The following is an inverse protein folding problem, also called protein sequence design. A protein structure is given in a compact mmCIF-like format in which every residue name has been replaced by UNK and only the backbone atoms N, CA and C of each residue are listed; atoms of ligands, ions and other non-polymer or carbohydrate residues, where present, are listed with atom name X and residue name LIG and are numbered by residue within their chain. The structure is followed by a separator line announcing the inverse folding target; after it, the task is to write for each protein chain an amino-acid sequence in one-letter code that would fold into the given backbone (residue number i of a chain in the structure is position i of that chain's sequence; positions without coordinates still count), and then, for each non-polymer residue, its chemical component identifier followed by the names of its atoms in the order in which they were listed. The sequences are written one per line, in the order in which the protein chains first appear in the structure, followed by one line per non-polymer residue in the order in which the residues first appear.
data_IF_315465761395
#
_entry.id   IF_315465761395
#
_cell.length_a   1.000
_cell.length_b   1.000
_cell.length_c   1.000
_cell.angle_alpha   90.00
_cell.angle_beta   90.00
_cell.angle_gamma   90.00
#
_symmetry.space_group_name_H-M   'P 1'
#
loop_
_entity.id
_entity.type
_entity.pdbx_description
1 polymer ?
#
# COMPACT_ATOMS: atom_id res chain seq x y z
N UNK A 1 36.68 16.94 -10.05
CA UNK A 1 37.29 15.94 -9.71
C UNK A 1 38.23 15.92 -8.83
N UNK A 2 38.07 17.03 -8.07
CA UNK A 2 38.72 17.16 -6.56
C UNK A 2 38.04 16.33 -5.51
N UNK A 3 36.11 16.22 -5.51
CA UNK A 3 35.58 15.56 -4.78
C UNK A 3 36.04 14.10 -4.82
N UNK A 4 35.85 13.42 -5.79
CA UNK A 4 36.21 12.04 -6.31
C UNK A 4 37.83 11.60 -5.78
N UNK A 5 38.62 12.61 -5.74
CA UNK A 5 39.98 12.67 -5.13
C UNK A 5 39.84 12.22 -3.97
N UNK A 6 39.38 13.13 -3.15
CA UNK A 6 38.80 13.08 -1.66
C UNK A 6 38.05 11.96 -0.86
N UNK A 7 37.37 11.12 -2.06
CA UNK A 7 36.51 10.27 -1.90
C UNK A 7 37.66 9.17 -1.58
N UNK A 8 38.29 8.95 -2.62
CA UNK A 8 38.79 7.81 -2.92
C UNK A 8 40.47 7.49 -1.41
N UNK A 9 40.23 9.17 -1.01
CA UNK A 9 41.33 8.75 0.28
C UNK A 9 40.78 8.91 1.58
N UNK A 10 39.26 9.07 2.01
CA UNK A 10 38.50 9.09 2.81
C UNK A 10 37.58 8.09 2.75
N UNK A 11 37.38 7.46 2.16
CA UNK A 11 36.05 6.23 2.20
C UNK A 11 34.84 6.43 2.24
N UNK A 12 34.58 8.02 2.65
CA UNK A 12 33.63 8.31 2.31
C UNK A 12 32.10 8.16 1.46
N UNK A 13 31.28 8.45 1.43
CA UNK A 13 29.93 9.01 0.39
C UNK A 13 30.61 10.75 -0.17
N UNK A 14 30.31 10.32 -1.13
CA UNK A 14 30.92 11.90 -1.92
C UNK A 14 29.44 13.18 -1.37
N UNK A 15 28.33 12.47 -0.98
CA UNK A 15 27.32 13.78 -0.27
C UNK A 15 27.95 14.04 1.01
N UNK A 16 28.68 13.14 1.70
CA UNK A 16 29.24 13.59 3.40
C UNK A 16 30.64 14.34 3.18
N UNK A 17 31.24 14.43 1.85
CA UNK A 17 32.47 15.02 1.38
C UNK A 17 31.96 16.44 1.08
N UNK A 18 31.08 16.51 0.23
CA UNK A 18 30.33 17.94 0.16
C UNK A 18 30.09 18.60 0.74
N UNK A 19 29.18 17.77 2.07
CA UNK A 19 28.99 18.80 3.12
C UNK A 19 30.16 18.85 4.23
N UNK A 20 30.93 18.33 4.34
CA UNK A 20 32.19 18.86 5.15
C UNK A 20 33.03 19.45 4.47
N UNK A 21 32.89 19.62 3.61
CA UNK A 21 33.75 20.78 2.82
C UNK A 21 32.73 21.78 2.21
N UNK A 22 31.21 21.98 2.89
CA UNK A 22 31.12 23.42 2.68
C UNK A 22 30.13 23.58 1.21
N UNK A 23 29.92 22.57 0.52
CA UNK A 23 30.00 22.26 -1.13
C UNK A 23 28.49 22.40 -1.26
N UNK A 24 27.93 21.92 -0.62
CA UNK A 24 26.19 22.15 -0.18
C UNK A 24 25.57 21.75 1.26
N UNK A 25 24.83 21.87 1.68
CA UNK A 25 24.04 22.14 2.54
C UNK A 25 23.59 20.64 3.14
N UNK A 26 23.52 20.18 4.42
CA UNK A 26 22.58 18.85 4.54
C UNK A 26 21.12 18.83 3.85
N UNK A 27 20.31 20.06 3.91
CA UNK A 27 19.07 20.17 3.15
C UNK A 27 19.10 19.68 1.75
N UNK A 28 20.04 20.46 1.19
CA UNK A 28 20.26 20.57 -0.22
C UNK A 28 20.64 19.41 -0.85
N UNK A 29 21.37 18.89 0.28
CA UNK A 29 22.11 16.81 -0.28
C UNK A 29 20.71 16.36 -0.28
N UNK A 30 20.02 16.05 0.69
CA UNK A 30 18.39 15.31 1.06
C UNK A 30 17.79 15.72 -0.16
N UNK A 31 17.45 16.93 -0.66
CA UNK A 31 16.71 17.65 -1.69
C UNK A 31 17.41 17.15 -3.35
N UNK A 32 18.41 17.43 -2.82
CA UNK A 32 19.25 16.58 -4.52
C UNK A 32 19.20 14.80 -4.80
N UNK A 33 19.32 14.34 -3.63
CA UNK A 33 18.89 12.73 -3.52
C UNK A 33 17.36 12.10 -3.83
N UNK A 34 16.83 13.14 -2.98
CA UNK A 34 15.26 12.89 -3.48
C UNK A 34 15.00 12.89 -4.41
N UNK A 35 15.58 14.18 -5.39
CA UNK A 35 15.13 14.42 -7.23
C UNK A 35 15.87 13.47 -7.89
N UNK A 36 16.98 12.88 -7.72
CA UNK A 36 17.44 11.89 -8.09
C UNK A 36 16.62 10.21 -7.91
N UNK A 37 15.97 10.31 -6.78
CA UNK A 37 15.14 9.30 -6.42
C UNK A 37 13.94 9.51 -7.12
N UNK A 38 13.14 10.37 -7.21
CA UNK A 38 12.11 11.23 -8.36
C UNK A 38 11.93 10.69 -9.68
N UNK A 39 13.62 11.17 -10.31
CA UNK A 39 13.92 10.75 -11.53
C UNK A 39 13.98 9.43 -11.94
N UNK A 40 14.39 8.62 -11.00
CA UNK A 40 14.85 7.09 -11.36
C UNK A 40 13.17 6.08 -11.73
N UNK A 41 12.35 6.72 -10.57
CA UNK A 41 10.90 6.36 -10.35
C UNK A 41 10.03 6.99 -11.67
N UNK A 42 10.30 8.35 -12.03
CA UNK A 42 9.75 8.79 -13.54
C UNK A 42 10.91 8.05 -14.77
N UNK A 43 11.62 7.75 -13.89
CA UNK A 43 11.92 7.13 -15.48
C UNK A 43 11.86 5.55 -15.85
N UNK A 44 11.87 4.69 -14.60
CA UNK A 44 10.99 3.81 -15.21
C UNK A 44 9.89 3.77 -15.66
N UNK A 45 8.80 4.62 -15.40
CA UNK A 45 7.38 4.82 -15.78
C UNK A 45 7.83 5.09 -17.38
N UNK A 46 8.83 5.92 -17.31
CA UNK A 46 8.91 6.31 -18.96
C UNK A 46 9.50 5.07 -19.79
N UNK A 47 10.62 4.22 -19.25
CA UNK A 47 10.92 3.02 -19.76
C UNK A 47 9.88 2.29 -20.48
N UNK A 48 8.56 1.88 -19.09
CA UNK A 48 7.86 0.86 -19.01
C UNK A 48 7.03 1.54 -20.29
N UNK A 49 5.85 2.68 -20.60
CA UNK A 49 5.52 3.19 -21.99
C UNK A 49 6.11 2.89 -23.04
N UNK A 50 7.27 2.81 -23.36
CA UNK A 50 7.87 2.55 -24.62
C UNK A 50 8.20 0.79 -24.91
N UNK A 51 8.06 0.05 -23.87
CA UNK A 51 8.32 -1.03 -24.18
C UNK A 51 6.80 -2.10 -24.49
N UNK A 52 5.91 -1.24 -24.27
CA UNK A 52 4.81 -1.78 -24.53
C UNK A 52 4.49 -1.79 -26.07
N UNK A 53 4.85 -1.16 -26.75
CA UNK A 53 4.22 -1.13 -28.32
C UNK A 53 4.98 -2.71 -28.88
N UNK A 54 5.81 -3.46 -28.11
CA UNK A 54 6.47 -4.19 -29.25
C UNK A 54 6.06 -5.92 -28.73
N UNK A 55 4.97 -5.96 -27.56
CA UNK A 55 4.95 -7.54 -27.46
C UNK A 55 3.34 -7.80 -28.03
N UNK A 56 3.45 -8.70 -28.92
CA UNK A 56 2.38 -9.70 -29.36
C UNK A 56 1.71 -10.07 -28.01
N UNK A 57 0.45 -9.96 -27.93
CA UNK A 57 -0.38 -10.51 -26.69
C UNK A 57 0.19 -11.93 -26.84
N UNK A 58 0.96 -12.68 -25.77
CA UNK A 58 0.39 -14.19 -25.48
C UNK A 58 -0.90 -13.92 -24.53
N UNK A 59 -1.85 -14.71 -24.55
CA UNK A 59 -3.15 -14.74 -23.39
C UNK A 59 -2.41 -15.24 -22.87
N UNK A 60 -2.00 -14.74 -21.41
CA UNK A 60 -1.72 -15.61 -19.72
C UNK A 60 -3.42 -15.53 -19.89
N UNK A 61 -3.10 -17.00 -19.61
CA UNK A 61 -4.13 -17.71 -19.20
C UNK A 61 -4.51 -17.25 -17.49
N UNK A 62 -5.65 -16.38 -17.35
CA UNK A 62 -5.98 -16.01 -16.15
C UNK A 62 -6.61 -17.27 -15.68
N UNK A 63 -5.52 -17.50 -14.76
CA UNK A 63 -5.98 -18.47 -13.38
C UNK A 63 -6.74 -18.16 -13.12
N UNK A 64 -8.01 -18.47 -12.54
CA UNK A 64 -8.81 -18.27 -11.49
C UNK A 64 -8.61 -17.50 -10.30
N UNK A 65 -8.64 -16.55 -10.19
CA UNK A 65 -7.94 -15.37 -8.91
C UNK A 65 -8.43 -16.13 -7.61
N UNK A 66 -8.16 -17.34 -7.07
CA UNK A 66 -9.11 -17.78 -5.85
C UNK A 66 -8.84 -16.85 -4.65
N UNK A 67 -10.58 -16.33 -4.40
CA UNK A 67 -10.68 -15.27 -3.49
C UNK A 67 -9.69 -15.62 -1.72
N UNK A 68 -9.79 -14.65 -1.37
CA UNK A 68 -8.76 -14.55 -0.76
C UNK A 68 -9.43 -15.44 1.21
N UNK A 69 -10.81 -15.66 1.13
CA UNK A 69 -11.26 -16.75 2.54
C UNK A 69 -11.10 -17.91 1.86
N UNK A 70 -11.29 -18.53 0.79
CA UNK A 70 -11.21 -19.82 -0.09
C UNK A 70 -9.97 -20.15 -0.08
N UNK A 71 -8.53 -19.21 -0.09
CA UNK A 71 -7.27 -19.56 0.40
C UNK A 71 -6.95 -19.80 1.86
N UNK A 72 -7.09 -19.03 2.47
CA UNK A 72 -6.92 -19.05 3.91
C UNK A 72 -7.31 -20.41 4.45
N UNK A 73 -8.84 -21.30 4.17
CA UNK A 73 -9.52 -22.08 4.44
C UNK A 73 -10.12 -22.32 5.84
N UNK A 74 -10.47 -20.96 6.08
CA UNK A 74 -11.10 -20.31 7.87
C UNK A 74 -12.52 -21.44 7.98
N UNK A 75 -11.92 -22.00 9.14
CA UNK A 75 -12.79 -22.37 9.62
C UNK A 75 -14.10 -22.74 10.13
N UNK A 76 -14.58 -21.37 9.67
CA UNK A 76 -16.42 -20.77 9.69
C UNK A 76 -16.23 -19.92 7.98
N UNK A 77 -17.84 -19.98 8.03
CA UNK A 77 -18.55 -19.61 7.04
C UNK A 77 -18.56 -17.94 6.84
N UNK A 78 -17.67 -16.89 6.20
CA UNK A 78 -18.33 -15.62 6.32
C UNK A 78 -19.41 -15.28 5.86
N UNK A 79 -20.19 -14.55 6.61
CA UNK A 79 -21.55 -14.29 5.87
C UNK A 79 -21.61 -13.12 5.09
N UNK A 80 -21.31 -13.63 3.79
CA UNK A 80 -21.18 -12.45 2.70
C UNK A 80 -22.32 -11.32 2.91
N UNK A 81 -23.73 -11.72 2.65
CA UNK A 81 -25.10 -10.85 2.66
C UNK A 81 -25.01 -10.23 4.18
N UNK A 82 -23.95 -10.15 4.68
CA UNK A 82 -23.72 -8.97 6.04
C UNK A 82 -23.17 -7.61 5.60
N UNK A 83 -22.98 -7.57 4.36
CA UNK A 83 -22.31 -6.24 3.86
C UNK A 83 -23.03 -5.72 2.45
N UNK A 84 -23.61 -4.73 2.76
CA UNK A 84 -24.51 -4.57 0.97
C UNK A 84 -23.16 -4.26 0.49
N UNK A 85 -23.35 -5.01 -1.16
CA UNK A 85 -22.50 -4.49 -1.89
C UNK A 85 -22.78 -2.77 -2.31
N UNK A 86 -21.33 -2.04 -2.62
CA UNK A 86 -21.65 -0.85 -2.60
C UNK A 86 -21.08 -0.78 -3.98
N UNK A 87 -21.93 0.51 -5.43
CA UNK A 87 -21.61 0.17 -6.44
C UNK A 87 -20.90 1.51 -6.79
N UNK A 88 -21.30 2.47 -5.92
CA UNK A 88 -20.16 3.79 -5.86
C UNK A 88 -19.95 4.04 -4.84
N UNK A 89 -18.81 3.95 -4.83
CA UNK A 89 -18.02 4.73 -3.42
C UNK A 89 -17.14 6.03 -3.76
N UNK A 90 -17.26 6.79 -2.17
CA UNK A 90 -17.25 8.00 -2.31
C UNK A 90 -15.78 8.57 -2.46
N UNK A 91 -15.51 9.61 -2.99
CA UNK A 91 -13.71 9.87 -3.19
C UNK A 91 -13.08 9.86 -1.97
N UNK A 92 -12.03 9.67 -2.31
CA UNK A 92 -11.14 9.70 -0.92
C UNK A 92 -9.72 10.56 -1.03
N UNK A 93 -9.80 11.42 0.08
CA UNK A 93 -8.59 12.88 0.22
C UNK A 93 -9.28 13.69 -0.72
N UNK A 94 -10.36 14.04 -0.98
CA UNK A 94 -10.85 15.02 -1.61
C UNK A 94 -9.90 15.07 -3.37
N UNK A 95 -10.10 13.87 -4.33
CA UNK A 95 -9.70 13.92 -5.13
C UNK A 95 -10.24 13.56 -6.40
N UNK A 96 -10.36 13.38 -7.71
CA UNK A 96 -11.20 12.98 -8.81
C UNK A 96 -10.25 11.24 -8.99
N UNK A 97 -11.01 10.50 -8.99
CA UNK A 97 -10.05 9.40 -9.20
C UNK A 97 -11.13 8.60 -10.99
N UNK A 98 -9.43 8.07 -11.17
CA UNK A 98 -9.48 7.58 -12.85
C UNK A 98 -9.53 5.86 -12.25
N UNK A 99 -10.55 5.17 -12.31
CA UNK A 99 -10.36 3.42 -12.49
C UNK A 99 -9.91 2.74 -13.85
N UNK A 100 -9.22 1.89 -13.31
CA UNK A 100 -8.76 0.67 -14.57
C UNK A 100 -8.27 -0.48 -14.08
N UNK A 101 -9.44 -1.53 -14.68
CA UNK A 101 -9.11 -3.05 -14.53
C UNK A 101 -7.84 -4.04 -14.82
N UNK A 102 -7.07 -3.09 -15.56
CA UNK A 102 -5.97 -3.45 -15.76
C UNK A 102 -4.62 -3.16 -14.68
N UNK A 103 -4.33 -4.41 -13.97
CA UNK A 103 -3.68 -3.86 -12.70
C UNK A 103 -2.23 -5.12 -13.46
N UNK A 104 -1.66 -4.83 -14.22
CA UNK A 104 -0.57 -6.21 -14.94
C UNK A 104 0.65 -5.02 -15.03
N UNK A 105 0.42 -3.44 -14.20
CA UNK A 105 1.92 -2.43 -14.34
C UNK A 105 2.03 -3.11 -12.43
N UNK A 106 0.91 -3.69 -12.06
CA UNK A 106 1.41 -3.66 -10.38
C UNK A 106 1.95 -5.06 -9.68
N UNK A 107 2.97 -5.36 -10.67
CA UNK A 107 3.69 -6.86 -10.37
C UNK A 107 4.24 -7.43 -9.18
N UNK A 108 4.73 -6.21 -7.85
CA UNK A 108 4.74 -6.82 -6.42
C UNK A 108 3.33 -6.85 -6.09
N UNK A 109 2.31 -6.45 -6.46
CA UNK A 109 0.91 -6.63 -5.43
C UNK A 109 0.79 -8.23 -6.27
N UNK A 110 1.01 -8.74 -7.53
CA UNK A 110 0.54 -9.74 -7.96
C UNK A 110 1.52 -10.96 -7.18
N UNK A 111 2.69 -10.45 -7.70
CA UNK A 111 3.87 -11.66 -7.05
C UNK A 111 3.59 -12.06 -5.65
N UNK A 112 3.30 -11.27 -4.73
CA UNK A 112 2.88 -10.63 -3.33
C UNK A 112 1.93 -12.04 -2.94
N UNK A 113 0.84 -11.92 -3.93
CA UNK A 113 -0.72 -12.68 -3.54
C UNK A 113 0.08 -14.58 -4.59
N UNK A 114 0.52 -14.53 -5.17
CA UNK A 114 1.23 -15.57 -6.35
C UNK A 114 2.08 -16.42 -5.07
N UNK A 115 2.99 -15.88 -4.37
CA UNK A 115 3.66 -16.14 -3.15
C UNK A 115 2.98 -16.71 -1.89
N UNK A 116 1.85 -15.99 -1.50
CA UNK A 116 0.92 -16.13 -0.59
C UNK A 116 0.02 -17.23 -1.03
N UNK A 117 -0.47 -17.63 -2.43
CA UNK A 117 -1.23 -18.92 -2.49
C UNK A 117 -0.03 -20.32 -2.32
N UNK A 118 1.01 -19.75 -2.89
CA UNK A 118 1.96 -20.91 -2.61
C UNK A 118 2.27 -20.98 -1.54
N UNK A 119 2.69 -20.34 -0.50
CA UNK A 119 2.89 -20.49 1.18
C UNK A 119 1.35 -21.47 1.35
N UNK A 120 0.22 -20.93 1.45
CA UNK A 120 -0.94 -21.34 1.90
C UNK A 120 -1.01 -23.22 1.25
N UNK A 121 -0.35 -23.79 0.41
CA UNK A 121 -0.75 -25.02 -0.21
C UNK A 121 0.37 -25.72 0.50
N UNK A 122 1.55 -25.03 0.59
CA UNK A 122 2.72 -25.80 1.18
C UNK A 122 2.46 -25.84 3.23
N UNK A 123 1.91 -25.23 3.62
CA UNK A 123 1.98 -24.93 5.15
C UNK A 123 0.46 -25.16 5.68
N UNK A 124 -0.44 -26.07 5.80
CA UNK A 124 -1.24 -26.18 5.93
C UNK A 124 -1.25 -26.12 8.07
N UNK A 125 -0.33 -25.99 7.81
CA UNK A 125 -0.05 -26.18 9.52
C UNK A 125 1.05 -25.30 10.11
N UNK A 126 1.50 -24.29 9.59
CA UNK A 126 2.26 -22.78 9.69
C UNK A 126 1.29 -22.27 11.48
N UNK A 127 2.51 -22.70 12.07
CA UNK A 127 1.24 -22.38 13.49
C UNK A 127 1.55 -20.50 13.85
N UNK A 128 2.17 -19.68 13.38
CA UNK A 128 1.87 -18.85 13.15
C UNK A 128 0.86 -18.25 12.31
N UNK A 129 0.01 -18.71 10.96
CA UNK A 129 -0.89 -18.79 10.74
C UNK A 129 -2.32 -18.95 10.87
N UNK A 130 -2.20 -20.55 11.67
CA UNK A 130 -3.14 -21.17 12.83
C UNK A 130 -3.78 -19.79 13.76
N UNK A 131 -2.53 -19.89 14.35
CA UNK A 131 -3.09 -18.66 15.58
C UNK A 131 -3.80 -17.67 15.17
N UNK A 132 -3.16 -17.31 14.05
CA UNK A 132 -3.87 -15.20 13.42
C UNK A 132 -5.11 -15.78 12.79
N UNK A 133 -5.24 -17.05 11.86
CA UNK A 133 -6.97 -17.99 11.87
C UNK A 133 -7.50 -17.59 13.16
N UNK A 134 -7.26 -18.34 14.03
CA UNK A 134 -7.93 -18.45 15.54
C UNK A 134 -8.58 -16.82 16.06
N UNK A 135 -7.66 -15.89 15.93
CA UNK A 135 -7.68 -14.59 15.82
C UNK A 135 -8.76 -13.86 15.41
N UNK A 136 -8.70 -14.19 14.11
CA UNK A 136 -9.25 -14.01 13.34
C UNK A 136 -10.98 -14.34 13.27
N UNK A 137 -11.28 -15.69 14.25
CA UNK A 137 -12.36 -16.58 14.10
C UNK A 137 -13.19 -15.93 15.35
N UNK A 138 -12.27 -15.48 16.60
CA UNK A 138 -13.00 -14.69 17.60
C UNK A 138 -13.43 -13.69 16.82
N UNK A 139 -13.45 -12.69 16.06
CA UNK A 139 -13.73 -11.69 15.35
C UNK A 139 -14.83 -12.06 14.10
N UNK A 140 -15.55 -13.06 13.77
CA UNK A 140 -16.47 -13.74 13.04
C UNK A 140 -17.64 -12.78 13.66
N UNK A 141 -18.01 -12.86 14.75
CA UNK A 141 -19.28 -12.38 14.78
C UNK A 141 -19.86 -10.61 15.62
N UNK A 142 -18.45 -10.34 15.40
CA UNK A 142 -18.50 -8.83 15.83
C UNK A 142 -19.01 -7.94 14.50
N UNK A 143 -19.63 -6.79 15.55
CA UNK A 143 -20.03 -5.55 14.45
C UNK A 143 -19.38 -5.42 13.44
N UNK A 144 -19.25 -4.87 12.33
CA UNK A 144 -18.23 -4.37 11.21
C UNK A 144 -17.44 -3.11 12.03
N UNK A 145 -18.15 -2.47 12.22
CA UNK A 145 -17.31 -0.99 12.88
C UNK A 145 -16.13 -1.68 13.86
N UNK A 146 -16.81 -2.55 15.10
CA UNK A 146 -15.78 -3.31 15.78
C UNK A 146 -14.69 -4.57 15.68
N UNK A 147 -15.00 -4.97 14.30
CA UNK A 147 -14.31 -5.85 13.48
C UNK A 147 -13.50 -5.15 12.89
N UNK A 148 -13.25 -4.24 12.02
CA UNK A 148 -12.76 -3.36 11.29
C UNK A 148 -11.57 -2.75 12.47
N UNK A 149 -11.92 -1.89 13.56
CA UNK A 149 -11.23 -2.02 14.92
C UNK A 149 -10.68 -2.69 15.40
N UNK A 150 -10.95 -3.98 15.52
CA UNK A 150 -10.08 -4.98 16.16
C UNK A 150 -8.89 -5.92 14.83
N UNK A 151 -9.28 -5.82 14.15
CA UNK A 151 -8.71 -5.95 12.97
C UNK A 151 -6.63 -4.87 13.05
N UNK A 152 -7.28 -3.79 13.05
CA UNK A 152 -6.32 -2.75 13.04
C UNK A 152 -5.42 -2.69 14.28
N UNK A 153 -6.49 -3.07 15.56
CA UNK A 153 -5.12 -3.40 16.66
C UNK A 153 -4.51 -4.87 16.46
N UNK A 154 -4.95 -5.50 16.15
CA UNK A 154 -4.36 -6.65 16.27
C UNK A 154 -2.85 -6.62 15.32
N UNK A 155 -2.99 -6.54 13.85
CA UNK A 155 -1.98 -6.17 12.68
C UNK A 155 -0.75 -5.05 13.45
N UNK A 156 -1.55 -4.05 13.88
CA UNK A 156 -0.64 -2.90 14.39
C UNK A 156 -0.03 -3.27 16.01
N UNK A 157 -0.11 -4.75 16.68
CA UNK A 157 1.17 -5.15 17.51
C UNK A 157 2.63 -5.59 16.97
N UNK A 158 1.96 -5.87 15.23
CA UNK A 158 3.41 -6.49 14.72
C UNK A 158 4.72 -5.42 14.87
N UNK A 159 5.84 -6.09 14.76
CA UNK A 159 6.65 -5.24 14.67
C UNK A 159 7.22 -4.45 13.36
N UNK A 160 7.26 -2.95 13.18
CA UNK A 160 7.66 -2.82 12.20
C UNK A 160 9.14 -2.56 12.00
N UNK A 161 9.47 -3.13 10.87
CA UNK A 161 10.86 -3.45 10.35
C UNK A 161 11.18 -3.14 8.67
N UNK A 162 12.08 -2.20 8.49
CA UNK A 162 11.68 -1.89 7.34
C UNK A 162 12.51 -2.87 6.13
N UNK A 163 12.08 -2.95 5.20
CA UNK A 163 12.34 -3.77 4.15
C UNK A 163 13.94 -3.46 3.49
N UNK A 164 14.79 -2.75 4.07
CA UNK A 164 16.05 -2.64 3.81
C UNK A 164 16.71 -3.83 4.71
N UNK A 165 16.36 -3.16 6.00
CA UNK A 165 16.74 -4.45 7.13
C UNK A 165 16.40 -6.15 7.40
N UNK A 166 14.81 -5.91 7.02
CA UNK A 166 14.28 -7.01 6.91
C UNK A 166 14.49 -8.20 5.77
N UNK A 167 14.74 -7.54 4.51
CA UNK A 167 15.31 -8.70 3.43
C UNK A 167 16.14 -8.29 2.70
N UNK A 168 16.81 -7.03 2.61
CA UNK A 168 18.26 -6.38 2.16
C UNK A 168 17.13 -6.27 0.90
N UNK A 169 16.63 -5.52 0.63
CA UNK A 169 15.34 -4.95 -0.63
C UNK A 169 14.92 -3.59 -0.26
N UNK A 170 14.90 -2.72 -1.45
CA UNK A 170 14.53 -1.80 -0.86
C UNK A 170 12.78 -1.51 -0.98
N UNK A 171 12.20 -2.49 -1.10
CA UNK A 171 10.76 -2.33 -1.33
C UNK A 171 10.69 -3.98 -2.01
N UNK A 172 9.89 -4.53 -0.71
CA UNK A 172 9.51 -5.76 -1.19
C UNK A 172 8.40 -6.04 -0.37
N UNK A 173 7.38 -6.16 -1.09
CA UNK A 173 5.87 -6.48 -0.35
C UNK A 173 5.81 -8.10 0.48
N UNK A 174 5.70 -8.07 1.80
CA UNK A 174 5.95 -9.40 2.11
C UNK A 174 4.42 -9.84 2.10
N UNK A 175 4.29 -11.20 2.10
CA UNK A 175 3.04 -11.79 2.27
C UNK A 175 2.61 -11.84 3.76
N UNK A 176 1.07 -12.23 3.78
CA UNK A 176 0.83 -12.01 5.68
C UNK A 176 1.53 -12.68 6.33
N UNK A 177 1.80 -14.54 5.57
CA UNK A 177 2.60 -15.27 6.57
C UNK A 177 4.08 -14.67 7.01
N UNK A 178 4.93 -14.10 5.69
CA UNK A 178 5.93 -13.48 6.38
C UNK A 178 5.76 -12.17 7.15
N UNK A 179 5.01 -11.42 7.04
CA UNK A 179 4.80 -10.27 8.07
C UNK A 179 4.37 -10.50 9.29
N UNK A 180 3.70 -11.66 9.69
CA UNK A 180 3.11 -12.43 10.50
C UNK A 180 4.59 -13.20 11.54
N UNK A 181 5.35 -13.43 11.00
CA UNK A 181 6.85 -14.23 11.22
C UNK A 181 7.68 -13.42 11.55
N UNK A 182 7.96 -12.10 10.42
CA UNK A 182 9.21 -11.17 10.21
C UNK A 182 8.86 -9.70 11.39
N UNK A 183 7.46 -9.31 10.75
CA UNK A 183 7.41 -8.06 11.00
C UNK A 183 7.43 -7.66 9.59
N UNK A 184 7.31 -6.02 9.47
CA UNK A 184 7.76 -5.02 7.93
C UNK A 184 7.27 -4.15 7.86
N UNK A 185 7.11 -3.47 6.78
CA UNK A 185 6.66 -1.93 6.75
C UNK A 185 5.18 -1.49 6.45
N UNK A 186 5.07 -0.79 5.76
CA UNK A 186 3.69 -0.03 5.79
C UNK A 186 2.87 -0.46 5.41
N UNK A 187 3.33 -1.07 3.69
CA UNK A 187 2.23 -1.70 2.54
C UNK A 187 2.27 -3.20 3.83
N UNK A 188 3.20 -3.64 4.28
CA UNK A 188 2.41 -5.32 4.80
C UNK A 188 1.57 -5.08 5.65
N UNK A 189 1.89 -4.08 6.73
CA UNK A 189 0.66 -3.92 7.59
C UNK A 189 -0.68 -3.77 7.14
N UNK A 190 -1.14 -2.57 5.71
CA UNK A 190 -2.02 -2.57 4.76
C UNK A 190 -2.77 -3.94 3.97
N UNK A 191 -2.02 -4.76 3.72
CA UNK A 191 -2.00 -5.99 2.89
C UNK A 191 -2.89 -7.03 4.22
N UNK A 192 -2.21 -7.05 5.20
CA UNK A 192 -2.38 -8.04 6.25
C UNK A 192 -3.43 -7.46 6.46
N UNK A 193 -4.03 -6.45 6.84
CA UNK A 193 -5.32 -5.91 7.38
C UNK A 193 -5.89 -5.78 6.24
N UNK A 194 -5.86 -6.37 4.89
CA UNK A 194 -6.74 -6.21 3.72
C UNK A 194 -7.24 -7.57 3.33
N UNK A 195 -5.97 -8.67 4.14
CA UNK A 195 -6.67 -9.94 3.90
C UNK A 195 -7.20 -10.15 5.02
N UNK A 196 -7.12 -9.75 6.35
CA UNK A 196 -7.67 -10.11 7.27
C UNK A 196 -9.27 -9.75 7.42
N UNK A 197 -9.41 -8.94 7.05
CA UNK A 197 -11.09 -8.20 6.50
C UNK A 197 -11.45 -9.07 5.72
N UNK A 198 -10.90 -9.17 3.87
CA UNK A 198 -11.34 -10.24 3.31
C UNK A 198 -11.68 -11.56 4.11
N UNK A 199 -10.74 -12.12 4.84
CA UNK A 199 -11.05 -13.46 5.64
C UNK A 199 -12.29 -13.46 6.55
N UNK A 200 -13.07 -12.52 7.11
CA UNK A 200 -13.77 -11.93 8.00
C UNK A 200 -15.07 -11.35 6.75
N UNK A 201 -15.28 -11.68 5.80
CA UNK A 201 -16.26 -11.66 4.89
C UNK A 201 -16.53 -10.03 4.45
N UNK A 202 -15.63 -9.03 4.49
CA UNK A 202 -15.67 -7.65 3.96
C UNK A 202 -15.38 -7.78 2.57
N UNK A 203 -17.06 -7.71 1.80
CA UNK A 203 -16.48 -7.71 0.18
C UNK A 203 -15.33 -6.75 -0.05
N UNK A 204 -14.74 -7.74 -1.36
CA UNK A 204 -13.29 -6.97 -2.32
C UNK A 204 -13.97 -5.51 -2.64
N UNK A 205 -15.13 -5.11 -3.40
CA UNK A 205 -15.11 -4.07 -3.52
C UNK A 205 -14.87 -2.64 -2.33
N UNK A 206 -15.24 -3.03 -1.22
CA UNK A 206 -15.02 -2.09 0.14
C UNK A 206 -13.62 -2.18 0.48
N UNK A 207 -12.62 -2.98 -0.06
CA UNK A 207 -11.08 -2.43 0.19
C UNK A 207 -10.14 -2.04 -0.60
N UNK A 208 -9.52 -0.83 -0.29
CA UNK A 208 -8.10 -0.49 -1.35
C UNK A 208 -7.02 -0.18 -0.34
N UNK A 209 -5.80 -0.62 -0.70
CA UNK A 209 -4.82 0.05 -0.77
C UNK A 209 -4.56 1.33 -1.03
N UNK A 210 -4.59 1.94 -0.38
CA UNK A 210 -3.80 3.88 -0.72
C UNK A 210 -2.32 3.89 -0.56
N UNK A 211 -1.57 3.89 -1.51
CA UNK A 211 -0.70 4.50 -1.62
C UNK A 211 -0.36 6.34 -1.72
N UNK A 212 0.05 6.95 -0.79
CA UNK A 212 0.14 8.04 -0.51
C UNK A 212 1.48 8.80 0.24
N UNK A 213 1.23 10.46 -0.09
CA UNK A 213 2.84 10.63 -0.14
C UNK A 213 2.33 11.37 1.98
N UNK A 214 2.76 10.96 2.78
CA UNK A 214 2.51 11.70 4.30
C UNK A 214 3.70 13.08 4.20
N UNK A 215 2.29 14.13 4.21
CA UNK A 215 3.30 15.59 4.06
C UNK A 215 3.62 16.01 5.31
N UNK A 216 3.49 15.87 6.31
CA UNK A 216 4.12 15.56 7.66
C UNK A 216 5.60 14.80 7.67
N UNK A 217 6.04 13.90 7.13
CA UNK A 217 7.18 13.02 7.06
C UNK A 217 7.78 13.31 5.77
N UNK A 218 7.41 13.67 5.40
CA UNK A 218 7.31 13.86 3.93
C UNK A 218 8.01 12.29 3.00
N UNK A 219 7.73 11.53 3.52
CA UNK A 219 7.43 10.12 2.61
C UNK A 219 6.45 9.08 1.81
N UNK A 220 6.96 8.28 0.84
CA UNK A 220 5.60 7.71 0.80
C UNK A 220 4.74 6.58 1.87
N UNK A 221 3.96 6.09 1.60
CA UNK A 221 3.44 5.58 3.04
C UNK A 221 2.22 4.75 2.28
N UNK A 222 1.82 3.66 2.81
CA UNK A 222 0.31 2.97 2.57
C UNK A 222 0.06 2.96 3.70
N UNK A 223 -1.24 2.69 3.17
CA UNK A 223 -2.40 2.40 4.45
C UNK A 223 -3.62 1.66 3.53
N UNK A 224 -4.79 0.84 4.54
CA UNK A 224 -5.47 0.49 4.12
C UNK A 224 -7.01 1.29 4.16
N UNK A 225 -7.56 1.53 2.90
CA UNK A 225 -9.04 2.24 3.03
C UNK A 225 -9.66 1.18 2.69
N UNK A 226 -11.41 1.38 4.15
CA UNK A 226 -11.94 0.24 4.22
C UNK A 226 -13.62 1.22 4.10
N UNK A 227 -14.32 0.90 3.21
CA UNK A 227 -15.61 1.42 3.12
C UNK A 227 -16.64 1.10 4.06
N UNK A 228 -17.06 1.71 4.86
CA UNK A 228 -17.44 0.85 6.42
C UNK A 228 -19.44 1.78 5.42
N UNK A 229 -20.23 1.38 5.94
CA UNK A 229 -21.69 1.87 5.80
C UNK A 229 -21.83 3.44 6.46
N UNK A 230 -21.03 3.83 7.26
CA UNK A 230 -20.59 5.39 7.71
C UNK A 230 -19.88 6.49 7.42
N UNK A 231 -19.46 5.44 5.98
CA UNK A 231 -18.18 6.13 4.84
C UNK A 231 -16.68 5.56 5.26
N UNK A 232 -16.23 6.23 4.24
CA UNK A 232 -14.45 5.51 4.11
C UNK A 232 -13.67 5.83 5.46
N UNK A 233 -12.93 5.01 6.11
CA UNK A 233 -12.05 4.69 6.95
C UNK A 233 -11.06 4.64 7.12
N UNK A 234 -10.15 4.88 7.34
CA UNK A 234 -8.37 4.65 7.30
C UNK A 234 -7.77 3.91 8.41
N UNK A 235 -7.38 2.75 7.80
CA UNK A 235 -6.82 1.69 8.81
C UNK A 235 -4.94 2.26 8.67
N UNK A 236 -4.03 2.68 9.39
CA UNK A 236 -2.80 3.09 9.16
C UNK A 236 -2.19 2.31 10.52
N UNK A 237 -0.46 2.16 10.57
CA UNK A 237 0.14 1.22 11.19
C UNK A 237 0.62 2.55 12.06
N UNK A 238 0.39 3.98 11.76
CA UNK A 238 1.20 4.67 12.83
C UNK A 238 -0.05 5.27 13.74
N UNK A 239 -1.10 5.22 13.76
CA UNK A 239 -1.52 5.08 14.63
C UNK A 239 -2.93 4.20 15.16
N UNK A 240 -3.03 3.89 16.70
CA UNK A 240 -3.96 2.71 17.07
C UNK A 240 -6.04 3.13 16.56
N UNK A 241 -5.97 3.96 16.50
CA UNK A 241 -7.32 5.17 16.18
C UNK A 241 -7.75 4.93 14.47
N UNK A 242 -8.53 4.26 14.38
CA UNK A 242 -9.32 3.79 13.10
C UNK A 242 -9.97 5.48 12.71
N UNK A 243 -9.66 5.91 11.65
CA UNK A 243 -10.48 7.55 11.42
C UNK A 243 -11.37 7.26 10.03
N UNK A 244 -12.22 8.29 9.85
CA UNK A 244 -12.52 8.68 8.67
C UNK A 244 -11.72 9.34 7.63
N UNK A 245 -11.68 8.91 6.33
CA UNK A 245 -10.76 9.65 5.44
C UNK A 245 -10.94 11.37 5.44
N UNK A 246 -11.76 11.75 5.51
CA UNK A 246 -12.35 13.04 5.80
C UNK A 246 -11.93 13.88 6.71
N UNK A 247 -11.48 13.22 7.65
CA UNK A 247 -9.82 13.84 9.36
C UNK A 247 -8.64 13.98 9.04
N UNK A 248 -8.64 13.20 7.80
CA UNK A 248 -7.17 13.19 7.53
C UNK A 248 -6.30 14.03 6.53
N UNK A 249 -5.94 15.40 6.77
CA UNK A 249 -5.43 16.02 5.84
C UNK A 249 -3.62 15.65 5.81
N UNK A 250 -2.70 14.89 6.43
CA UNK A 250 -1.80 14.75 6.06
C UNK A 250 -1.82 13.76 5.37
N UNK A 251 -2.55 12.99 4.10
CA UNK A 251 -1.82 12.32 3.15
C UNK A 251 -2.60 12.78 1.79
N UNK A 252 -1.62 12.73 0.85
CA UNK A 252 -1.91 13.05 -0.42
C UNK A 252 -1.95 11.68 -1.28
N UNK A 253 -2.74 11.22 -1.85
CA UNK A 253 -2.56 10.23 -2.40
C UNK A 253 -2.05 9.91 -4.07
N UNK A 254 -1.33 8.95 -4.13
CA UNK A 254 -1.07 8.70 -5.63
C UNK A 254 -2.15 7.85 -6.40
N UNK A 255 -2.15 6.63 -5.97
CA UNK A 255 -2.98 5.95 -6.65
C UNK A 255 -3.50 4.81 -5.31
N UNK A 256 -4.86 3.89 -5.41
CA UNK A 256 -5.23 3.25 -4.68
C UNK A 256 -5.17 1.92 -5.49
N UNK A 257 -5.67 0.60 -4.96
CA UNK A 257 -5.63 -0.42 -5.50
C UNK A 257 -6.45 -1.80 -4.73
N UNK A 258 -7.15 -3.03 -4.77
CA UNK A 258 -7.53 -4.36 -4.79
C UNK A 258 -6.85 -4.68 -5.97
N UNK A 259 -7.43 -6.20 -5.85
CA UNK A 259 -7.31 -7.56 -6.43
C UNK A 259 -7.73 -6.96 -7.78
N UNK A 260 -8.91 -6.02 -8.29
CA UNK A 260 -9.68 -6.39 -9.45
C UNK A 260 -9.54 -4.91 -10.56
N UNK A 261 -9.13 -4.08 -9.32
CA UNK A 261 -8.86 -2.90 -10.19
C UNK A 261 -7.91 -2.13 -9.14
N UNK A 262 -7.35 -0.67 -9.91
CA UNK A 262 -6.94 0.07 -9.01
C UNK A 262 -7.38 1.81 -9.88
N UNK A 263 -7.22 2.96 -9.14
CA UNK A 263 -7.61 4.19 -9.18
C UNK A 263 -6.60 4.98 -8.89
N UNK A 264 -5.99 5.72 -9.86
CA UNK A 264 -5.56 7.13 -10.23
C UNK A 264 -6.01 8.22 -9.28
N UNK A 265 -5.59 8.67 -8.38
CA UNK A 265 -5.97 10.07 -7.80
C UNK A 265 -5.09 11.39 -8.31
N UNK A 266 -6.40 12.26 -8.48
CA UNK A 266 -5.88 14.20 -9.05
C UNK A 266 -6.08 14.62 -8.28
N UNK A 267 -5.77 15.42 -8.27
CA UNK A 267 -6.42 17.00 -7.84
C UNK A 267 -7.26 16.99 -8.65
N UNK A 268 -8.63 17.75 -7.49
CA UNK A 268 -9.40 18.43 -8.07
C UNK A 268 -8.89 20.15 -8.52
N UNK A 269 -8.97 20.56 -9.91
CA UNK A 269 -8.50 21.40 -10.03
C UNK A 269 -9.90 22.53 -9.62
N UNK A 270 -9.91 23.28 -9.14
CA UNK A 270 -10.73 24.23 -8.98
C UNK A 270 -10.25 25.12 -10.44
N UNK A 271 -11.99 25.39 -11.28
CA UNK A 271 -12.27 26.31 -12.35
C UNK A 271 -11.58 27.34 -11.48
N UNK A 272 -10.99 28.72 -12.19
CA UNK A 272 -10.59 29.68 -11.72
C UNK A 272 -11.92 30.42 -11.60
N UNK A 273 -12.78 30.56 -10.48
CA UNK A 273 -13.96 31.82 -10.64
C UNK A 273 -13.54 32.78 -11.36
N UNK A 274 -13.47 33.07 -12.62
CA UNK A 274 -13.89 34.39 -12.97
C UNK A 274 -15.00 35.65 -12.36
N UNK A 275 -14.05 36.04 -11.02
CA UNK A 275 -15.24 37.38 -10.75
C UNK A 275 -14.96 37.84 -12.02
N UNK A 276 -16.13 38.66 -12.23
CA UNK A 276 -16.38 39.37 -13.14
C UNK A 276 -16.38 40.90 -12.56
N UNK A 277 -15.30 41.28 -12.82
CA UNK A 277 -15.50 43.02 -12.19
C UNK A 277 -16.69 43.23 -12.74
N UNK A 278 -17.67 43.80 -11.84
CA UNK A 278 -18.66 44.85 -12.26
C UNK A 278 -18.46 45.85 -12.31
N UNK A 279 -17.92 46.79 -13.38
CA UNK A 279 -17.54 48.37 -13.23
C UNK A 279 -19.03 49.12 -13.63
#
# INVERSE_FOLDING_TARGET
KELLKKQKDSGLKIGQIAIKHGFIGPKELFFLLFKQRSIRILATFLTLSASIMCFKSQKARAGSIQDVPALLKVSYTPDYNRFEYVHKHPQIFGTNEIRSKDISAFKKWSDMFDRFEASLREENSDPVLQHFKSQLKQMSDLKPAHMIGQVNKLVNQIKYIEDRANWNKSDYWATPVEFLERGGDCEDYAITKYVALRALGFPENRLRIAVVQDLIKDIPHAVLIVYSDEGPLILDNQTRLVKKVENVFRYKPHFSINRHAWWLHRKIQSEPTLVAAVN
#
